data_IF_450063304657
#
_entry.id   IF_450063304657
#
_cell.length_a   1.000
_cell.length_b   1.000
_cell.length_c   1.000
_cell.angle_alpha   90.00
_cell.angle_beta   90.00
_cell.angle_gamma   90.00
#
_symmetry.space_group_name_H-M   'P 1'
#
loop_
_entity.id
_entity.type
_entity.pdbx_description
1 polymer ?
#
# COMPACT_ATOMS: atom_id res chain seq x y z
N UNK A 1 1.85 9.98 5.69
CA UNK A 1 3.52 9.95 5.83
C UNK A 1 4.27 8.58 5.48
N UNK A 2 5.84 8.72 5.23
CA UNK A 2 6.28 7.07 4.85
C UNK A 2 6.61 6.67 5.81
N UNK A 3 6.51 5.22 6.04
CA UNK A 3 6.59 4.64 7.25
C UNK A 3 7.30 3.93 7.28
N UNK A 4 7.91 2.99 5.94
CA UNK A 4 8.83 1.92 5.70
C UNK A 4 9.20 1.98 4.03
N UNK A 5 9.57 0.84 3.64
CA UNK A 5 9.63 0.72 1.97
C UNK A 5 9.04 -0.90 1.69
N UNK A 6 8.91 -1.37 0.72
CA UNK A 6 8.24 -2.39 0.35
C UNK A 6 10.13 -2.86 0.11
N UNK A 7 10.30 -4.32 0.47
CA UNK A 7 11.56 -5.41 0.29
C UNK A 7 11.78 -6.38 -0.15
N UNK A 8 10.70 -6.76 -0.58
CA UNK A 8 10.35 -7.86 -1.61
C UNK A 8 9.01 -7.75 -2.27
N UNK A 9 9.12 -8.30 -3.37
CA UNK A 9 7.79 -8.70 -4.50
C UNK A 9 7.88 -10.15 -4.39
N UNK A 10 6.98 -11.10 -4.50
CA UNK A 10 7.44 -12.45 -4.53
C UNK A 10 5.32 -12.93 -5.29
N UNK A 11 6.12 -13.65 -6.45
CA UNK A 11 4.86 -14.15 -7.33
C UNK A 11 4.21 -15.48 -6.73
N UNK A 12 3.00 -14.85 -6.64
CA UNK A 12 2.02 -15.78 -5.45
C UNK A 12 0.96 -16.15 -5.82
N UNK A 13 0.69 -16.59 -7.30
CA UNK A 13 -0.23 -17.83 -7.84
C UNK A 13 -0.53 -16.49 -8.82
N UNK A 14 -2.11 -16.71 -8.33
CA UNK A 14 -2.71 -15.43 -9.73
C UNK A 14 -2.48 -13.89 -9.18
N UNK A 15 -1.73 -13.72 -7.83
CA UNK A 15 -1.22 -12.48 -7.10
C UNK A 15 0.45 -12.32 -6.76
N UNK A 16 0.42 -11.35 -6.05
CA UNK A 16 1.49 -10.57 -5.61
C UNK A 16 1.55 -10.82 -3.96
N UNK A 17 2.79 -11.22 -3.58
CA UNK A 17 2.86 -11.15 -1.94
C UNK A 17 4.06 -9.95 -1.78
N UNK A 18 3.65 -9.05 -1.19
CA UNK A 18 4.64 -7.80 -0.66
C UNK A 18 4.94 -7.85 0.75
N UNK A 19 6.40 -8.06 0.78
CA UNK A 19 6.98 -8.44 2.11
C UNK A 19 7.03 -6.34 2.48
N UNK A 20 7.08 -5.91 3.29
CA UNK A 20 7.06 -4.45 4.02
C UNK A 20 8.24 -4.57 4.88
N UNK A 21 9.16 -3.63 5.03
CA UNK A 21 10.01 -2.96 6.04
C UNK A 21 9.44 -1.43 6.69
N UNK A 22 8.82 -2.29 7.68
CA UNK A 22 8.37 -1.16 8.83
C UNK A 22 9.21 -0.68 9.26
N UNK A 23 9.19 1.09 9.58
CA UNK A 23 10.26 1.36 10.96
C UNK A 23 9.06 1.09 12.53
N UNK A 24 9.92 0.45 13.23
CA UNK A 24 9.03 -0.01 14.40
C UNK A 24 8.45 1.64 15.02
N UNK A 25 9.35 2.72 15.04
CA UNK A 25 8.94 4.00 15.37
C UNK A 25 7.19 4.19 14.68
N UNK A 26 7.08 3.64 13.71
CA UNK A 26 5.78 4.04 12.88
C UNK A 26 4.72 3.27 12.96
N UNK A 27 5.43 1.96 14.06
CA UNK A 27 4.37 0.97 13.72
C UNK A 27 2.90 1.85 14.53
N UNK A 28 2.56 2.34 15.69
CA UNK A 28 1.99 3.00 16.33
C UNK A 28 0.74 3.42 15.15
N UNK A 29 1.18 4.21 13.97
CA UNK A 29 0.93 4.65 13.06
C UNK A 29 -0.26 3.75 12.31
N UNK A 30 -0.71 2.77 12.41
CA UNK A 30 -0.76 1.53 11.52
C UNK A 30 -1.35 0.72 11.87
N UNK A 31 -3.06 1.00 12.32
CA UNK A 31 -4.09 0.44 12.82
C UNK A 31 -4.16 -1.04 12.05
N UNK A 32 -4.13 -1.65 13.13
CA UNK A 32 -4.07 -3.46 13.09
C UNK A 32 -5.29 -4.10 11.72
N UNK A 33 -6.80 -3.03 11.67
CA UNK A 33 -7.65 -3.35 10.23
C UNK A 33 -7.42 -2.20 9.70
N UNK A 34 -6.01 -1.36 9.20
CA UNK A 34 -5.95 -0.12 8.14
C UNK A 34 -6.32 -1.04 6.66
N UNK A 35 -7.54 -0.44 5.76
CA UNK A 35 -7.53 -0.58 4.53
C UNK A 35 -5.64 -0.15 3.77
N UNK A 36 -5.67 -1.54 3.05
CA UNK A 36 -4.20 -1.78 2.03
C UNK A 36 -4.44 -1.11 0.69
N UNK A 37 -3.95 -0.23 -0.12
CA UNK A 37 -4.21 -0.32 -1.77
C UNK A 37 -2.22 -0.03 -1.76
N UNK A 38 -2.48 -0.29 -3.28
CA UNK A 38 -1.29 -0.27 -4.24
C UNK A 38 -1.77 1.27 -4.91
N UNK A 39 -0.75 2.61 -5.20
CA UNK A 39 -2.05 4.18 -5.27
C UNK A 39 -0.54 4.51 -5.39
N UNK A 40 -0.38 5.50 -6.72
CA UNK A 40 0.33 6.30 -6.64
C UNK A 40 -0.11 7.87 -6.80
N UNK A 41 1.01 8.89 -5.67
CA UNK A 41 0.54 10.38 -6.23
C UNK A 41 0.72 10.84 -7.48
N UNK A 42 1.32 10.27 -8.63
CA UNK A 42 1.05 11.01 -9.58
C UNK A 42 1.60 10.11 -11.27
N UNK A 43 1.06 10.18 -12.27
CA UNK A 43 1.32 9.79 -13.27
C UNK A 43 2.34 9.41 -13.81
N UNK A 44 3.29 9.67 -13.35
CA UNK A 44 4.61 8.97 -14.19
C UNK A 44 5.58 8.76 -12.52
N UNK A 45 5.27 8.63 -11.22
CA UNK A 45 5.76 8.17 -10.60
C UNK A 45 5.95 6.86 -9.74
N UNK A 46 6.25 6.77 -8.93
CA UNK A 46 6.59 5.17 -7.89
C UNK A 46 5.11 5.26 -7.71
N UNK A 47 4.87 3.70 -7.43
CA UNK A 47 3.55 3.30 -6.70
C UNK A 47 4.13 2.88 -5.28
N UNK A 48 3.35 3.37 -4.55
CA UNK A 48 3.82 2.75 -2.43
C UNK A 48 2.63 1.86 -2.54
N UNK A 49 2.83 1.54 -1.26
CA UNK A 49 1.88 0.54 -0.36
C UNK A 49 1.18 1.50 0.34
N UNK A 50 -0.16 1.83 0.59
CA UNK A 50 -1.15 3.04 1.33
C UNK A 50 -2.11 2.08 2.72
N UNK A 51 -1.64 2.59 3.74
CA UNK A 51 -2.71 2.26 4.69
C UNK A 51 -3.25 3.16 5.13
N UNK A 52 -4.40 2.99 4.51
CA UNK A 52 -5.62 4.10 5.19
C UNK A 52 -6.06 3.85 6.36
N UNK A 53 -7.02 4.94 7.43
CA UNK A 53 -7.45 5.00 8.36
C UNK A 53 -8.64 4.38 8.06
N UNK A 54 -9.11 3.63 9.38
CA UNK A 54 -10.22 2.35 9.37
C UNK A 54 -11.48 3.49 10.04
N UNK A 55 -12.77 3.16 9.05
CA UNK A 55 -13.96 3.79 10.04
C UNK A 55 -13.86 4.19 11.35
N UNK A 56 -13.45 3.37 12.02
CA UNK A 56 -13.55 2.69 13.32
C UNK A 56 -12.51 1.90 14.34
N UNK A 57 -11.54 2.23 15.20
CA UNK A 57 -10.17 2.14 15.29
C UNK A 57 -10.65 1.29 16.68
N UNK A 58 -10.31 0.34 17.13
CA UNK A 58 -10.04 -0.28 18.24
C UNK A 58 -8.91 -0.53 19.01
N UNK A 59 -7.98 0.63 18.91
CA UNK A 59 -6.51 1.16 18.96
C UNK A 59 -5.43 0.17 19.45
N UNK A 60 -5.93 -1.23 18.36
CA UNK A 60 -4.79 -1.91 17.86
C UNK A 60 -3.79 -1.27 17.13
N UNK A 61 -2.80 -1.28 16.62
CA UNK A 61 -2.24 -1.64 15.48
C UNK A 61 -1.23 -2.74 15.12
N UNK A 62 -1.05 -2.13 13.88
CA UNK A 62 -0.30 -3.97 13.47
C UNK A 62 0.95 -4.25 13.36
N UNK A 63 1.53 -5.91 14.07
CA UNK A 63 2.72 -6.37 14.80
C UNK A 63 2.95 -6.99 13.41
N UNK A 64 4.83 -7.16 13.41
CA UNK A 64 5.29 -7.65 13.19
C UNK A 64 5.11 -9.07 12.78
N UNK A 65 4.74 -9.83 11.54
CA UNK A 65 4.83 -10.68 10.60
C UNK A 65 2.97 -10.74 10.66
N UNK A 66 2.35 -9.91 10.79
CA UNK A 66 0.86 -9.37 10.36
C UNK A 66 0.72 -9.62 8.98
N UNK A 67 -0.08 -10.40 8.32
CA UNK A 67 -0.63 -10.27 6.82
C UNK A 67 -1.99 -9.69 6.72
N UNK A 68 -1.75 -8.53 5.70
CA UNK A 68 -2.86 -7.75 5.17
C UNK A 68 -3.10 -7.62 3.54
N UNK A 69 -4.33 -8.15 3.62
CA UNK A 69 -4.71 -8.16 2.16
C UNK A 69 -5.43 -6.58 1.88
N UNK A 70 -3.98 -6.26 0.45
CA UNK A 70 -4.79 -4.96 -0.42
C UNK A 70 -5.78 -5.62 -1.38
N UNK A 71 -7.09 -5.23 -1.13
CA UNK A 71 -8.17 -5.40 -1.80
C UNK A 71 -8.37 -4.70 -2.97
N UNK A 72 -7.58 -3.19 -3.30
CA UNK A 72 -7.59 -2.20 -4.54
C UNK A 72 -6.49 -1.80 -5.01
N UNK A 73 -5.98 -2.42 -6.29
CA UNK A 73 -4.75 -1.95 -6.79
C UNK A 73 -5.64 -0.66 -7.60
N UNK A 74 -5.17 1.16 -7.39
CA UNK A 74 -6.05 1.64 -8.16
C UNK A 74 -5.80 1.68 -9.62
N UNK A 75 -6.57 1.46 -10.28
CA UNK A 75 -6.48 2.01 -11.60
C UNK A 75 -6.23 2.97 -12.34
N UNK A 76 -4.80 3.48 -12.72
CA UNK A 76 -4.82 4.92 -13.08
C UNK A 76 -5.47 4.67 -14.88
N UNK A 77 -6.28 5.43 -14.92
CA UNK A 77 -7.03 5.88 -16.66
C UNK A 77 -6.22 7.42 -16.68
N UNK A 78 -5.06 7.11 -17.35
CA UNK A 78 -4.43 8.80 -18.17
C UNK A 78 -4.20 8.16 -19.80
N UNK A 79 -5.17 9.02 -20.13
CA UNK A 79 -5.12 8.98 -21.68
C UNK A 79 -4.98 10.13 -22.00
N UNK A 80 -3.74 10.94 -21.77
CA UNK A 80 -3.05 11.70 -22.19
C UNK A 80 -2.14 11.93 -23.32
N UNK A 81 -2.09 10.34 -24.08
CA UNK A 81 -1.52 11.25 -25.48
C UNK A 81 -2.00 10.18 -26.47
N UNK A 82 -3.63 11.22 -26.86
CA UNK A 82 -3.92 10.24 -27.91
C UNK A 82 -4.10 11.42 -29.19
N UNK A 83 -3.26 12.79 -29.20
CA UNK A 83 -3.62 13.28 -30.38
C UNK A 83 -1.89 14.29 -30.51
N UNK A 84 -0.52 13.53 -30.88
CA UNK A 84 0.14 13.99 -31.69
C UNK A 84 0.49 13.15 -32.76
N UNK A 85 -0.17 14.06 -33.70
CA UNK A 85 -0.61 13.50 -35.12
C UNK A 85 -0.95 14.56 -36.59
#
# INVERSE_FOLDING_TARGET
IQVGKVESIEYAGSGAKLTLAINRSDMRYIPADAPVRIGGTTIFGAKGVEFLAPESWDGRSLSAGDEVKAEDVQLEVNTLFQTLT
#
